data_IF_892341063981
#
_entry.id   IF_892341063981
#
_cell.length_a   1.000
_cell.length_b   1.000
_cell.length_c   1.000
_cell.angle_alpha   90.00
_cell.angle_beta   90.00
_cell.angle_gamma   90.00
#
_symmetry.space_group_name_H-M   'P 1'
#
loop_
_entity.id
_entity.type
_entity.pdbx_description
1 polymer ?
#
# COMPACT_ATOMS: atom_id res chain seq x y z
N UNK A 1 -8.39 4.60 -0.43
CA UNK A 1 -9.49 4.39 0.32
C UNK A 1 -10.08 3.17 -0.37
N UNK A 2 -10.25 1.78 0.01
CA UNK A 2 -10.70 0.64 -0.72
C UNK A 2 -12.33 1.09 -0.46
N UNK A 3 -12.98 0.26 -2.20
CA UNK A 3 -14.81 0.91 -2.27
C UNK A 3 -15.28 0.33 -1.31
N UNK A 4 -14.84 -0.33 -0.12
CA UNK A 4 -15.30 -1.01 1.22
C UNK A 4 -15.61 -0.07 1.93
N UNK A 5 -14.57 0.64 2.43
CA UNK A 5 -14.54 1.52 3.66
C UNK A 5 -15.71 2.63 3.32
N UNK A 6 -15.77 3.61 1.87
CA UNK A 6 -16.95 4.40 1.25
C UNK A 6 -18.29 3.36 1.77
N UNK A 7 -18.61 2.79 1.53
CA UNK A 7 -19.91 1.52 1.57
C UNK A 7 -19.80 1.59 3.30
N UNK A 8 -19.60 1.12 3.89
CA UNK A 8 -19.57 1.29 5.19
C UNK A 8 -19.84 2.29 5.86
N UNK A 9 -19.54 3.30 5.55
CA UNK A 9 -19.93 4.85 5.68
C UNK A 9 -20.93 5.20 5.66
N UNK A 10 -21.45 4.93 4.30
CA UNK A 10 -22.65 5.03 3.36
C UNK A 10 -23.55 4.30 4.18
N UNK A 11 -23.25 3.41 4.58
CA UNK A 11 -24.63 2.08 5.58
C UNK A 11 -24.86 3.42 6.72
N UNK A 12 -23.31 3.35 7.14
CA UNK A 12 -23.26 4.25 8.93
C UNK A 12 -24.41 5.00 8.74
N UNK A 13 -23.88 6.24 7.95
CA UNK A 13 -25.03 7.25 7.51
C UNK A 13 -26.30 7.05 7.40
N UNK A 14 -26.56 5.99 6.49
CA UNK A 14 -27.86 5.10 6.05
C UNK A 14 -28.85 5.00 7.24
N UNK A 15 -28.52 4.37 8.12
CA UNK A 15 -29.06 3.57 9.40
C UNK A 15 -29.26 5.00 10.33
N UNK A 16 -28.17 6.14 10.56
CA UNK A 16 -28.61 7.00 10.79
C UNK A 16 -29.62 8.33 10.59
N UNK A 17 -29.85 8.47 8.96
CA UNK A 17 -30.53 9.56 9.21
C UNK A 17 -32.16 8.33 8.86
N UNK A 18 -32.03 6.86 8.62
CA UNK A 18 -33.52 6.36 8.50
C UNK A 18 -33.80 6.39 10.59
N UNK A 19 -32.96 6.14 11.30
CA UNK A 19 -33.31 6.72 12.74
C UNK A 19 -33.65 8.03 12.66
N UNK A 20 -33.68 9.05 11.87
CA UNK A 20 -33.89 10.19 12.21
C UNK A 20 -35.01 10.78 11.43
N UNK A 21 -35.99 9.43 10.54
CA UNK A 21 -37.04 10.23 9.77
C UNK A 21 -37.90 10.25 10.80
N UNK A 22 -38.53 9.53 11.54
CA UNK A 22 -39.66 9.88 12.23
C UNK A 22 -39.39 11.39 13.00
N UNK A 23 -38.31 11.91 13.25
CA UNK A 23 -38.09 13.55 13.84
C UNK A 23 -38.33 14.23 13.35
N UNK A 24 -38.04 13.82 11.29
CA UNK A 24 -37.74 14.63 10.45
C UNK A 24 -39.12 15.06 10.04
N UNK A 25 -40.11 13.90 9.80
CA UNK A 25 -41.52 13.93 9.56
C UNK A 25 -42.30 14.92 10.79
N UNK A 26 -42.11 14.55 12.02
CA UNK A 26 -42.38 15.56 12.67
C UNK A 26 -41.96 17.35 12.83
N UNK A 27 -40.87 17.19 12.43
CA UNK A 27 -40.71 18.53 12.34
C UNK A 27 -40.67 19.19 11.61
N UNK A 28 -41.15 18.64 10.57
CA UNK A 28 -42.05 18.86 9.21
C UNK A 28 -43.52 19.15 9.17
N UNK A 29 -44.24 18.35 9.76
CA UNK A 29 -45.58 18.57 10.06
C UNK A 29 -45.58 20.00 11.13
N UNK A 30 -44.80 20.15 12.31
CA UNK A 30 -44.50 21.38 12.88
C UNK A 30 -44.25 22.35 12.57
N UNK A 31 -43.75 22.81 10.77
CA UNK A 31 -43.41 23.44 10.48
C UNK A 31 -42.22 23.95 10.55
N UNK A 32 -41.56 23.54 11.61
CA UNK A 32 -40.02 23.75 12.41
C UNK A 32 -39.05 23.58 11.12
N UNK A 33 -38.76 24.76 10.29
CA UNK A 33 -38.35 24.27 9.14
C UNK A 33 -36.52 24.87 9.29
N UNK A 34 -36.33 25.02 10.27
CA UNK A 34 -34.90 25.46 10.63
C UNK A 34 -34.59 24.10 11.48
N UNK A 35 -35.07 23.81 12.27
CA UNK A 35 -34.98 22.73 12.84
C UNK A 35 -34.77 21.03 11.65
N UNK A 36 -35.82 21.36 10.94
CA UNK A 36 -35.40 20.43 9.79
C UNK A 36 -34.25 20.74 9.24
N UNK A 37 -33.90 21.75 8.67
CA UNK A 37 -32.41 22.24 7.79
C UNK A 37 -31.16 21.59 8.59
N UNK A 38 -31.31 21.80 10.15
CA UNK A 38 -30.51 21.45 11.01
C UNK A 38 -30.30 19.89 10.43
N UNK A 39 -31.37 19.15 10.92
CA UNK A 39 -31.49 17.99 11.62
C UNK A 39 -30.85 16.97 9.67
N UNK A 40 -30.81 17.63 8.83
CA UNK A 40 -30.41 17.03 7.40
C UNK A 40 -29.02 17.98 7.24
N UNK A 41 -28.46 19.21 7.07
CA UNK A 41 -27.72 19.77 7.36
C UNK A 41 -26.54 19.04 8.22
N UNK A 42 -26.70 18.67 9.28
CA UNK A 42 -25.66 18.24 10.13
C UNK A 42 -24.89 16.62 9.97
N UNK A 43 -25.86 15.91 9.23
CA UNK A 43 -25.18 14.47 9.03
C UNK A 43 -24.48 14.74 7.86
N UNK A 44 -24.68 15.46 6.88
CA UNK A 44 -24.11 15.77 5.52
C UNK A 44 -23.12 16.30 6.18
N UNK A 45 -22.89 17.57 6.81
CA UNK A 45 -21.75 18.03 7.31
C UNK A 45 -20.68 16.92 8.10
N UNK A 46 -21.47 16.17 9.10
CA UNK A 46 -20.34 15.31 9.63
C UNK A 46 -19.62 14.44 8.83
N UNK A 47 -20.53 13.68 7.96
CA UNK A 47 -20.13 12.87 7.03
C UNK A 47 -19.21 13.10 5.94
N UNK A 48 -19.10 14.65 5.46
CA UNK A 48 -18.14 15.45 4.82
C UNK A 48 -16.76 15.50 5.45
N UNK A 49 -17.32 15.71 6.86
CA UNK A 49 -15.58 16.21 7.55
C UNK A 49 -15.26 14.65 8.07
N UNK A 50 -15.96 13.39 8.34
CA UNK A 50 -15.72 12.18 8.36
C UNK A 50 -14.56 12.08 7.15
N UNK A 51 -15.10 11.72 6.04
CA UNK A 51 -14.15 11.66 4.80
C UNK A 51 -13.08 12.62 4.32
N UNK A 52 -12.85 13.68 4.93
CA UNK A 52 -11.62 14.84 4.85
C UNK A 52 -10.79 14.12 6.14
N UNK A 53 -11.40 13.64 7.48
CA UNK A 53 -10.72 13.36 8.05
C UNK A 53 -9.63 11.87 8.43
N UNK A 54 -10.47 10.84 7.14
CA UNK A 54 -10.42 9.78 7.03
C UNK A 54 -9.08 9.89 5.95
N UNK A 55 -9.53 11.14 4.74
CA UNK A 55 -8.21 11.13 3.90
C UNK A 55 -7.01 11.54 4.60
N UNK A 56 -7.25 12.65 5.38
CA UNK A 56 -5.63 12.82 6.30
C UNK A 56 -4.79 12.02 7.12
N UNK A 57 -5.29 10.98 7.48
CA UNK A 57 -5.21 9.52 8.46
C UNK A 57 -4.60 8.95 7.24
N UNK A 58 -5.07 8.74 6.35
CA UNK A 58 -4.73 7.61 5.38
C UNK A 58 -3.26 8.16 4.96
N UNK A 59 -3.52 9.36 4.54
CA UNK A 59 -2.25 10.21 4.02
C UNK A 59 -1.23 9.81 4.78
N UNK A 60 -1.21 10.30 5.83
CA UNK A 60 -0.12 9.92 6.96
C UNK A 60 0.30 8.83 7.71
N UNK A 61 -0.86 7.90 7.22
CA UNK A 61 -0.65 6.49 7.88
C UNK A 61 0.27 6.09 6.70
N UNK A 62 -0.09 6.24 5.44
CA UNK A 62 0.54 5.73 4.28
C UNK A 62 2.10 6.71 4.21
N UNK A 63 2.29 7.65 4.94
CA UNK A 63 3.62 8.59 4.44
C UNK A 63 4.37 7.43 5.80
N UNK A 64 4.10 7.24 6.97
CA UNK A 64 4.65 7.06 8.09
C UNK A 64 5.00 5.11 7.95
N UNK A 65 4.37 4.86 6.69
CA UNK A 65 4.69 3.30 6.84
C UNK A 65 5.53 3.51 5.52
N UNK A 66 5.63 4.36 4.57
CA UNK A 66 6.75 4.24 3.31
C UNK A 66 8.02 5.10 4.17
N UNK A 67 8.22 5.93 5.10
CA UNK A 67 9.58 6.06 6.25
C UNK A 67 9.77 5.44 6.96
N UNK A 68 8.53 4.37 7.43
CA UNK A 68 9.07 3.04 7.79
C UNK A 68 9.66 1.70 7.08
N UNK A 69 9.50 2.03 5.90
CA UNK A 69 10.60 0.80 4.78
C UNK A 69 11.46 1.52 4.49
N UNK A 70 11.88 2.76 4.06
CA UNK A 70 13.13 3.04 3.58
C UNK A 70 13.81 4.13 4.67
N UNK A 71 13.63 4.46 5.66
CA UNK A 71 14.06 4.93 6.83
C UNK A 71 14.30 6.63 6.20
N UNK A 72 13.31 7.07 5.14
CA UNK A 72 13.68 8.40 4.68
C UNK A 72 12.12 8.87 4.82
N UNK A 73 12.27 10.58 4.60
CA UNK A 73 11.00 11.06 4.41
C UNK A 73 10.63 11.13 3.69
N UNK A 74 10.00 9.98 2.55
CA UNK A 74 9.42 9.47 1.08
C UNK A 74 8.08 10.19 1.02
N UNK A 75 7.61 10.63 -0.22
CA UNK A 75 6.69 10.82 -1.37
C UNK A 75 6.57 10.69 -2.53
N UNK A 76 5.70 9.40 -2.63
CA UNK A 76 6.17 8.40 -4.19
C UNK A 76 5.38 9.11 -4.87
N UNK A 77 5.10 9.83 -6.05
CA UNK A 77 4.64 10.26 -7.02
C UNK A 77 4.01 9.14 -7.25
N UNK A 78 2.56 9.26 -8.63
CA UNK A 78 2.20 9.08 -8.99
C UNK A 78 3.07 7.19 -9.65
N UNK A 79 2.74 6.12 -10.12
CA UNK A 79 3.63 5.27 -10.63
C UNK A 79 3.88 5.41 -11.91
N UNK A 80 5.00 5.33 -12.20
CA UNK A 80 5.42 5.27 -14.32
C UNK A 80 4.70 4.02 -14.68
N UNK A 81 4.57 2.99 -13.89
CA UNK A 81 4.02 1.92 -14.25
C UNK A 81 3.22 1.30 -12.67
N UNK A 82 2.06 0.42 -13.43
CA UNK A 82 1.06 -0.18 -12.57
C UNK A 82 0.92 -0.87 -12.73
N UNK A 83 0.61 -2.34 -12.10
CA UNK A 83 -0.23 -3.76 -12.77
C UNK A 83 -0.78 -3.77 -11.43
N UNK A 84 -2.22 -4.07 -11.21
CA UNK A 84 -2.98 -5.05 -10.45
C UNK A 84 -3.79 -6.30 -10.92
N UNK A 85 -3.92 -7.65 -10.52
CA UNK A 85 -4.66 -8.79 -10.95
C UNK A 85 -5.73 -8.07 -10.30
N UNK A 86 -6.91 -9.04 -10.85
CA UNK A 86 -7.72 -8.96 -9.68
C UNK A 86 -7.48 -10.38 -8.54
N UNK A 87 -8.21 -9.61 -7.24
CA UNK A 87 -7.89 -9.75 -5.85
C UNK A 87 -9.01 -10.91 -5.42
N UNK A 88 -8.89 -12.21 -5.08
CA UNK A 88 -10.21 -12.90 -4.39
C UNK A 88 -10.63 -12.02 -2.80
N UNK A 89 -11.66 -12.80 -2.52
CA UNK A 89 -12.40 -12.33 -1.07
C UNK A 89 -11.42 -12.62 0.11
N UNK A 90 -10.81 -13.29 -0.14
CA UNK A 90 -9.44 -13.74 0.85
C UNK A 90 -8.11 -12.61 0.83
N UNK A 91 -8.03 -11.94 -0.38
CA UNK A 91 -7.09 -10.83 -0.05
C UNK A 91 -5.51 -11.70 -1.20
N UNK A 92 -6.07 -12.45 -1.62
CA UNK A 92 -4.99 -13.23 -2.96
C UNK A 92 -5.12 -12.17 -3.85
N UNK A 93 -3.91 -12.26 -4.37
CA UNK A 93 -3.76 -11.36 -5.85
C UNK A 93 -2.08 -11.22 -6.08
N UNK A 94 -2.41 -9.66 -6.89
CA UNK A 94 -0.95 -9.61 -7.49
C UNK A 94 -1.05 -8.25 -7.79
N UNK A 95 0.31 -7.49 -7.18
CA UNK A 95 0.32 -6.11 -7.29
C UNK A 95 1.54 -5.40 -7.85
N UNK A 96 1.95 -4.65 -8.70
CA UNK A 96 3.66 -4.85 -9.25
C UNK A 96 3.31 -3.08 -9.30
N UNK A 97 3.74 -2.34 -8.39
CA UNK A 97 4.29 -0.96 -9.12
C UNK A 97 5.64 -0.28 -9.30
N UNK A 98 5.73 0.44 -10.53
CA UNK A 98 7.39 1.23 -10.07
C UNK A 98 6.86 2.76 -10.15
N UNK A 99 8.05 2.74 -9.38
CA UNK A 99 8.05 4.53 -8.92
C UNK A 99 9.86 5.43 -9.76
N UNK A 100 9.69 6.46 -9.76
CA UNK A 100 10.48 7.28 -9.80
C UNK A 100 11.14 6.96 -8.59
N UNK A 101 12.57 6.84 -8.69
CA UNK A 101 13.40 7.08 -7.29
C UNK A 101 13.28 8.36 -6.84
N UNK A 102 13.03 8.60 -5.70
CA UNK A 102 12.58 10.41 -4.93
C UNK A 102 14.28 10.46 -4.22
N UNK A 103 14.82 11.72 -4.44
CA UNK A 103 15.94 11.92 -3.87
C UNK A 103 16.37 11.45 -2.35
N UNK A 104 15.05 11.85 -1.49
CA UNK A 104 15.44 11.46 -0.14
C UNK A 104 15.63 9.88 -0.12
N UNK A 105 15.03 9.12 -0.88
CA UNK A 105 15.53 7.66 -0.52
C UNK A 105 16.97 8.08 -1.34
N UNK A 106 17.26 7.98 -2.93
CA UNK A 106 18.42 7.99 -3.17
C UNK A 106 19.48 8.33 -2.45
N UNK A 107 19.08 9.65 -1.46
CA UNK A 107 20.58 9.95 -0.82
C UNK A 107 20.07 8.80 0.98
N UNK A 108 19.37 8.46 1.14
CA UNK A 108 19.71 7.27 2.21
C UNK A 108 20.30 6.22 1.85
N UNK A 109 19.84 5.85 0.49
CA UNK A 109 20.44 4.75 -0.03
C UNK A 109 21.77 4.54 -0.44
N UNK A 110 22.69 6.21 -0.96
CA UNK A 110 23.80 6.21 -1.38
C UNK A 110 24.78 6.57 -0.37
N UNK A 111 24.29 6.22 1.23
CA UNK A 111 25.01 6.15 2.28
C UNK A 111 24.19 5.51 3.45
N UNK A 112 24.51 4.15 2.74
CA UNK A 112 23.74 3.48 3.92
C UNK A 112 24.31 3.53 4.91
N UNK A 113 23.90 3.25 6.37
CA UNK A 113 24.83 2.56 7.55
C UNK A 113 23.78 1.81 8.29
N UNK A 114 24.64 1.61 9.14
CA UNK A 114 24.16 -0.44 10.09
C UNK A 114 22.71 -0.29 10.08
N UNK A 115 22.12 1.05 10.64
CA UNK A 115 20.73 0.58 11.21
C UNK A 115 20.26 0.25 9.72
N UNK A 116 20.14 0.86 8.67
CA UNK A 116 19.20 0.29 7.14
C UNK A 116 19.27 -1.30 7.32
N UNK A 117 20.37 -1.87 7.41
CA UNK A 117 20.65 -3.16 7.65
C UNK A 117 20.27 -3.65 8.47
N UNK A 118 20.06 -3.19 9.92
CA UNK A 118 19.52 -3.96 11.04
C UNK A 118 18.01 -3.85 11.00
N UNK A 119 17.55 -2.84 11.42
CA UNK A 119 16.28 -2.36 12.10
C UNK A 119 15.33 -1.92 10.69
N UNK A 120 15.66 -1.99 9.41
CA UNK A 120 14.61 -1.37 8.36
C UNK A 120 14.52 -2.47 7.30
N UNK A 121 13.05 -2.72 6.97
CA UNK A 121 12.00 -2.00 6.95
C UNK A 121 11.77 -2.38 8.21
N UNK A 122 10.87 -1.23 9.19
CA UNK A 122 9.97 -1.95 10.12
C UNK A 122 8.92 -1.93 9.55
N UNK A 123 8.65 -3.65 10.30
CA UNK A 123 6.89 -4.13 9.82
C UNK A 123 6.11 -3.48 10.39
N UNK A 124 5.03 -3.46 9.70
CA UNK A 124 3.81 -2.91 10.34
C UNK A 124 3.02 -3.24 11.21
N UNK A 125 2.19 -3.43 11.86
CA UNK A 125 1.09 -3.61 13.01
C UNK A 125 0.32 -4.75 12.69
N UNK A 126 0.02 -4.25 11.34
CA UNK A 126 -1.23 -5.28 10.68
C UNK A 126 -0.74 -7.01 9.70
N UNK A 127 0.50 -7.09 10.21
CA UNK A 127 1.70 -7.64 9.39
C UNK A 127 2.50 -8.70 10.66
N UNK A 128 1.57 -8.28 11.94
CA UNK A 128 2.80 -8.55 12.57
C UNK A 128 3.67 -10.10 13.05
N UNK A 129 2.55 -11.05 12.81
CA UNK A 129 3.62 -12.47 12.27
C UNK A 129 3.94 -12.42 11.24
N UNK A 130 4.52 -11.74 10.16
CA UNK A 130 5.70 -11.89 8.88
C UNK A 130 6.55 -11.56 9.37
N UNK A 131 7.49 -12.59 8.67
CA UNK A 131 8.78 -11.97 8.88
C UNK A 131 9.43 -10.49 8.42
N UNK A 132 10.39 -10.02 8.81
CA UNK A 132 11.01 -8.42 8.14
C UNK A 132 12.34 -9.44 7.36
N UNK A 133 12.53 -9.33 6.04
CA UNK A 133 13.57 -9.29 5.72
C UNK A 133 14.35 -7.98 5.60
N UNK A 134 15.55 -7.40 6.73
CA UNK A 134 15.94 -5.93 6.48
C UNK A 134 16.56 -5.61 5.06
N UNK A 135 16.62 -4.63 5.06
CA UNK A 135 17.72 -4.02 3.50
C UNK A 135 18.73 -4.81 3.47
N UNK A 136 19.17 -5.07 2.38
CA UNK A 136 20.80 -5.35 1.78
C UNK A 136 20.91 -4.56 0.22
N UNK A 137 22.50 -4.40 0.47
CA UNK A 137 22.48 -3.89 -1.29
C UNK A 137 23.16 -5.64 -1.90
N UNK A 138 23.01 -5.09 -3.65
CA UNK A 138 23.02 -6.61 -3.92
C UNK A 138 24.68 -6.53 -4.32
N UNK A 139 24.99 -7.80 -4.53
CA UNK A 139 24.32 -9.03 -5.34
C UNK A 139 23.74 -9.43 -4.74
N UNK A 140 22.60 -10.17 -5.24
CA UNK A 140 21.72 -11.14 -4.83
C UNK A 140 22.27 -11.99 -3.70
N UNK A 141 21.44 -12.33 -2.73
CA UNK A 141 21.89 -13.29 -1.83
C UNK A 141 21.08 -14.72 -1.99
N UNK A 142 22.13 -15.34 -2.67
CA UNK A 142 21.23 -16.99 -2.52
C UNK A 142 20.02 -17.43 -1.35
N UNK A 143 20.31 -16.51 -0.20
CA UNK A 143 19.18 -17.30 0.39
C UNK A 143 18.34 -16.15 0.94
N UNK A 144 17.64 -15.34 -0.30
CA UNK A 144 17.05 -14.54 -1.15
C UNK A 144 16.15 -15.34 -2.10
N UNK A 145 16.70 -15.76 -3.38
CA UNK A 145 16.26 -16.47 -4.77
C UNK A 145 14.85 -16.94 -4.84
N UNK A 146 14.44 -17.54 -3.78
CA UNK A 146 13.27 -17.98 -3.49
C UNK A 146 12.27 -16.85 -3.58
N UNK A 147 12.54 -16.11 -2.25
CA UNK A 147 11.56 -15.00 -2.16
C UNK A 147 11.60 -14.49 -3.22
N UNK A 148 12.01 -14.11 -4.38
CA UNK A 148 12.70 -13.11 -5.51
C UNK A 148 11.69 -14.06 -6.90
N UNK A 149 12.22 -15.12 -6.45
CA UNK A 149 11.48 -15.73 -7.38
C UNK A 149 9.77 -16.05 -7.73
N UNK A 150 9.49 -16.12 -6.15
CA UNK A 150 8.08 -15.92 -5.63
C UNK A 150 7.59 -14.86 -6.26
N UNK A 151 8.16 -13.80 -6.27
CA UNK A 151 7.48 -12.12 -6.00
C UNK A 151 7.29 -12.15 -8.11
N UNK A 152 8.30 -12.92 -8.61
CA UNK A 152 8.57 -12.72 -9.85
C UNK A 152 8.07 -13.95 -10.61
N UNK A 153 6.97 -14.74 -10.02
CA UNK A 153 6.24 -15.43 -10.70
C UNK A 153 5.32 -15.66 -11.08
N UNK A 154 4.53 -14.23 -11.06
CA UNK A 154 3.16 -14.01 -11.66
C UNK A 154 2.71 -14.05 -13.20
N UNK A 155 2.23 -14.71 -13.60
CA UNK A 155 1.86 -14.55 -15.37
C UNK A 155 1.58 -13.29 -15.93
N UNK A 156 2.65 -12.87 -16.64
CA UNK A 156 1.90 -12.35 -18.38
C UNK A 156 1.64 -13.05 -18.67
N UNK A 157 0.05 -13.32 -18.48
CA UNK A 157 -0.93 -14.50 -19.48
C UNK A 157 -1.00 -14.03 -21.23
N UNK A 158 -0.46 -13.26 -21.43
CA UNK A 158 -0.09 -12.24 -22.69
C UNK A 158 0.79 -11.85 -23.21
N UNK A 159 2.32 -11.82 -22.49
CA UNK A 159 2.97 -10.61 -22.40
C UNK A 159 2.15 -9.25 -22.78
N UNK A 160 1.28 -9.10 -22.61
CA UNK A 160 0.25 -7.46 -22.96
C UNK A 160 0.06 -6.42 -21.55
N UNK A 161 0.50 -6.98 -20.76
CA UNK A 161 0.95 -6.31 -18.96
C UNK A 161 2.43 -5.25 -19.21
N UNK A 162 3.43 -5.94 -20.00
CA UNK A 162 4.60 -4.90 -20.22
C UNK A 162 4.98 -5.39 -18.70
N UNK A 163 4.95 -6.40 -17.90
CA UNK A 163 5.60 -7.01 -16.68
C UNK A 163 6.90 -7.65 -16.79
N UNK A 164 6.77 -8.22 -17.80
CA UNK A 164 8.14 -8.70 -18.53
C UNK A 164 9.43 -8.43 -18.28
N UNK A 165 9.37 -6.90 -19.08
CA UNK A 165 10.70 -5.79 -19.39
C UNK A 165 10.80 -5.49 -18.45
N UNK A 166 9.78 -5.28 -16.55
CA UNK A 166 9.94 -4.96 -15.81
C UNK A 166 11.45 -6.12 -14.97
N UNK A 167 9.98 -7.30 -14.90
CA UNK A 167 11.05 -8.21 -14.54
C UNK A 167 12.51 -8.58 -14.57
N UNK A 168 12.74 -8.74 -15.97
CA UNK A 168 14.04 -8.85 -16.58
C UNK A 168 15.17 -7.80 -16.22
N UNK A 169 14.15 -6.17 -16.41
CA UNK A 169 15.08 -5.33 -15.33
C UNK A 169 15.88 -5.89 -13.63
N UNK A 170 14.71 -5.86 -13.17
CA UNK A 170 15.00 -6.13 -12.04
C UNK A 170 16.51 -7.52 -12.08
N UNK A 171 15.68 -8.21 -12.49
CA UNK A 171 16.97 -9.42 -12.86
C UNK A 171 18.20 -8.73 -13.11
N UNK A 172 18.14 -8.38 -13.56
CA UNK A 172 19.75 -7.37 -14.47
C UNK A 172 20.01 -6.87 -12.97
N UNK A 173 19.26 -5.31 -12.17
CA UNK A 173 19.87 -5.01 -11.55
C UNK A 173 20.62 -5.15 -10.18
N UNK A 174 19.67 -6.30 -9.67
CA UNK A 174 20.30 -6.80 -8.68
C UNK A 174 21.60 -7.95 -8.67
N UNK A 175 21.84 -8.08 -10.01
CA UNK A 175 23.71 -8.40 -10.15
C UNK A 175 24.44 -7.68 -9.72
N UNK A 176 24.11 -6.30 -9.89
CA UNK A 176 25.10 -4.79 -9.53
C UNK A 176 25.05 -4.61 -7.82
N UNK A 177 25.58 -3.98 -7.67
CA UNK A 177 25.89 -2.96 -6.50
C UNK A 177 24.97 -1.60 -6.40
N UNK A 178 24.81 -0.97 -6.04
CA UNK A 178 23.81 0.19 -6.08
C UNK A 178 22.05 -0.46 -6.25
N UNK A 179 21.77 -1.55 -6.18
CA UNK A 179 20.45 -2.18 -5.96
C UNK A 179 20.38 -2.69 -4.60
N UNK A 180 19.35 -1.84 -4.03
CA UNK A 180 18.68 -2.56 -3.11
C UNK A 180 17.53 -3.04 -2.71
N UNK A 181 17.21 -4.56 -1.70
CA UNK A 181 16.41 -4.91 -1.85
C UNK A 181 15.74 -5.37 -0.19
N UNK A 182 14.34 -5.71 -0.07
CA UNK A 182 14.44 -6.26 1.18
C UNK A 182 12.86 -6.69 1.17
N UNK A 183 12.18 -7.42 2.04
CA UNK A 183 10.91 -8.23 2.43
C UNK A 183 10.37 -7.94 3.35
N UNK A 184 8.80 -8.38 3.36
CA UNK A 184 8.30 -8.49 4.46
C UNK A 184 7.65 -10.26 3.77
N UNK A 185 7.65 -11.35 4.53
CA UNK A 185 7.16 -12.50 4.23
C UNK A 185 6.00 -13.07 5.07
N UNK A 186 4.88 -13.79 4.56
CA UNK A 186 4.69 -14.88 5.40
C UNK A 186 4.60 -15.92 4.84
N UNK A 187 5.69 -17.21 5.21
CA UNK A 187 5.19 -18.67 4.87
C UNK A 187 3.91 -19.10 5.86
N UNK A 188 3.06 -20.05 5.61
CA UNK A 188 2.15 -20.71 6.06
C UNK A 188 2.71 -22.35 6.30
N UNK A 189 3.30 -22.25 5.89
CA UNK A 189 4.43 -23.89 5.46
C UNK A 189 4.36 -24.66 4.06
N UNK A 190 3.73 -25.06 3.52
CA UNK A 190 3.83 -26.04 2.33
C UNK A 190 4.38 -25.29 0.80
N UNK A 191 3.88 -24.35 1.15
CA UNK A 191 4.16 -23.24 -0.21
C UNK A 191 4.28 -21.90 0.47
N UNK A 192 5.56 -21.08 -0.14
CA UNK A 192 5.61 -19.34 -0.02
C UNK A 192 4.18 -18.86 -0.16
N UNK A 193 3.54 -18.68 0.47
CA UNK A 193 2.16 -17.72 1.19
C UNK A 193 2.01 -16.43 0.70
N UNK A 194 2.99 -15.43 1.17
CA UNK A 194 2.74 -14.25 1.04
C UNK A 194 3.81 -13.01 1.12
N UNK A 195 3.94 -11.91 0.15
CA UNK A 195 5.04 -11.55 -0.11
C UNK A 195 4.70 -10.02 -0.07
N UNK A 196 5.66 -9.24 0.87
CA UNK A 196 5.72 -7.70 0.06
C UNK A 196 7.70 -7.63 -0.29
N UNK A 197 7.96 -7.33 -1.50
CA UNK A 197 8.75 -6.74 -1.97
C UNK A 197 9.21 -5.71 -2.08
N UNK A 198 10.33 -5.28 -1.90
CA UNK A 198 10.68 -3.77 -2.05
C UNK A 198 12.63 -3.91 -3.07
N UNK A 199 12.45 -3.28 -4.22
CA UNK A 199 13.77 -3.07 -4.87
C UNK A 199 13.92 -1.69 -4.85
N UNK A 200 15.06 -1.06 -4.92
CA UNK A 200 15.32 0.31 -5.27
C UNK A 200 16.41 0.38 -6.12
N UNK A 201 16.57 0.56 -7.43
CA UNK A 201 17.59 0.45 -8.33
C UNK A 201 18.38 2.23 -8.27
N UNK A 202 19.44 2.35 -8.11
CA UNK A 202 20.00 3.56 -8.11
C UNK A 202 20.62 3.90 -8.79
N UNK A 203 20.76 3.24 -10.10
CA UNK A 203 21.59 3.60 -11.44
C UNK A 203 20.37 3.68 -12.30
N UNK A 204 18.89 3.09 -12.55
CA UNK A 204 18.31 2.96 -13.16
C UNK A 204 16.70 4.47 -12.77
N UNK A 205 17.24 4.54 -11.07
CA UNK A 205 16.30 5.71 -10.39
C UNK A 205 15.24 5.64 -10.49
N UNK A 206 15.03 4.08 -9.62
CA UNK A 206 13.45 3.22 -9.80
C UNK A 206 13.39 2.59 -8.24
N UNK A 207 11.89 2.73 -7.94
CA UNK A 207 11.54 1.61 -7.37
C UNK A 207 10.89 0.58 -7.63
N UNK A 208 10.72 -0.76 -7.09
CA UNK A 208 9.57 -1.63 -7.43
C UNK A 208 9.34 -2.06 -6.52
N UNK A 209 7.73 -2.12 -6.26
CA UNK A 209 6.83 -2.86 -5.04
C UNK A 209 6.22 -3.76 -5.60
N UNK A 210 6.40 -4.74 -5.33
CA UNK A 210 5.94 -5.84 -5.33
C UNK A 210 4.78 -6.98 -3.93
N UNK A 211 3.76 -6.57 -4.21
CA UNK A 211 3.22 -7.66 -3.03
C UNK A 211 2.34 -9.01 -4.15
N UNK A 212 2.77 -9.85 -3.48
CA UNK A 212 2.10 -11.20 -4.19
C UNK A 212 1.87 -12.15 -3.03
N UNK A 213 0.22 -12.47 -3.02
CA UNK A 213 -0.41 -13.42 -1.70
C UNK A 213 -0.93 -14.01 -2.82
N UNK A 214 -1.36 -15.41 -1.69
CA UNK A 214 -1.80 -17.00 -2.73
C UNK A 214 -2.83 -17.31 -1.57
#
# INVERSE_FOLDING_TARGET
>A
MSDTSIFIWLIAVAVGVLGCIPWLIVSAAKKRWRSLGIQIAAPVLLFAALLLVTRLIDHAGYRSYLNNVYDASVVLGPPVFEYNSERSFNGDGYSFEVYKLPDSVRSRLQAPDGRLFADFPKRPTYRDHWETKHWREAPLDPAFSEDLSFALSSYDESKATGLTEHFDNIRSSITRNGTFYSCFKYDPGDYPGNIDLFIVDLHAGRIYHINHNT
#
